data_IF_665746335383
#
_entry.id   IF_665746335383
#
_cell.length_a   1.000
_cell.length_b   1.000
_cell.length_c   1.000
_cell.angle_alpha   90.00
_cell.angle_beta   90.00
_cell.angle_gamma   90.00
#
_symmetry.space_group_name_H-M   'P 1'
#
loop_
_entity.id
_entity.type
_entity.pdbx_description
1 polymer ?
#
# COMPACT_ATOMS: atom_id res chain seq x y z
N UNK A 1 5.31 2.58 1.68
CA UNK A 1 4.31 3.28 1.00
C UNK A 1 3.44 3.17 -0.08
N UNK A 2 2.84 2.55 -0.45
CA UNK A 2 1.89 2.55 -1.32
C UNK A 2 2.08 0.91 -2.56
N UNK A 3 1.76 0.78 -3.19
CA UNK A 3 2.02 0.11 -4.50
C UNK A 3 1.69 -0.01 -5.83
N UNK A 4 2.57 -0.24 -7.14
CA UNK A 4 2.09 0.95 -8.53
C UNK A 4 2.31 -0.36 -8.95
N UNK A 5 0.90 -0.61 -10.17
CA UNK A 5 1.50 -1.49 -10.95
C UNK A 5 2.56 -1.07 -12.53
N UNK A 6 2.94 -0.03 -12.10
CA UNK A 6 3.84 0.58 -12.92
C UNK A 6 4.80 1.41 -12.52
N UNK A 7 6.10 1.46 -12.90
CA UNK A 7 6.96 2.19 -12.32
C UNK A 7 6.85 4.14 -12.80
N UNK A 8 5.95 4.00 -14.04
CA UNK A 8 6.20 5.06 -14.44
C UNK A 8 4.62 5.36 -13.63
N UNK A 9 3.66 5.07 -12.92
CA UNK A 9 2.66 5.10 -11.86
C UNK A 9 2.94 6.03 -10.99
N UNK A 10 4.48 5.35 -10.04
CA UNK A 10 4.46 5.51 -8.91
C UNK A 10 5.71 6.93 -9.07
N UNK A 11 6.51 6.90 -10.06
CA UNK A 11 6.91 8.20 -10.91
C UNK A 11 5.50 9.73 -11.01
N UNK A 12 4.87 9.92 -11.40
CA UNK A 12 4.00 10.50 -11.55
C UNK A 12 3.27 10.76 -10.33
N UNK A 13 2.49 10.10 -9.63
CA UNK A 13 2.36 9.74 -8.10
C UNK A 13 3.20 10.78 -7.22
N UNK A 14 4.64 10.72 -7.39
CA UNK A 14 5.16 11.34 -6.42
C UNK A 14 5.27 12.62 -6.77
N UNK A 15 5.82 13.04 -8.34
CA UNK A 15 5.90 14.09 -8.77
C UNK A 15 4.16 15.36 -8.72
N UNK A 16 2.98 13.98 -8.10
CA UNK A 16 1.87 14.82 -7.95
C UNK A 16 1.83 15.45 -6.63
N UNK A 17 2.35 14.45 -5.23
CA UNK A 17 2.98 15.00 -4.19
C UNK A 17 4.08 16.09 -4.41
N UNK A 18 4.95 16.06 -4.72
CA UNK A 18 6.12 16.30 -4.85
C UNK A 18 5.85 18.39 -4.93
N UNK A 19 4.95 18.45 -6.29
CA UNK A 19 3.80 19.67 -6.17
C UNK A 19 3.09 20.08 -4.86
N UNK A 20 2.24 19.13 -4.98
CA UNK A 20 1.13 19.50 -3.85
C UNK A 20 1.51 19.98 -2.47
N UNK A 21 2.89 19.31 -2.24
CA UNK A 21 3.41 19.57 -0.80
C UNK A 21 5.17 20.39 -0.97
N UNK A 22 5.01 21.19 -2.23
CA UNK A 22 6.44 22.15 -2.38
C UNK A 22 7.41 21.38 -1.82
N UNK A 23 7.75 19.52 -2.13
CA UNK A 23 8.58 19.30 -1.64
C UNK A 23 9.88 19.56 -3.01
N UNK A 24 11.02 19.32 -2.74
CA UNK A 24 12.03 19.23 -3.88
C UNK A 24 12.40 17.93 -4.80
N UNK A 25 12.03 18.30 -6.14
CA UNK A 25 12.14 16.80 -7.02
C UNK A 25 13.44 16.57 -6.93
N UNK A 26 14.88 17.23 -7.08
CA UNK A 26 15.98 16.89 -7.07
C UNK A 26 15.80 15.45 -5.29
N UNK A 27 15.76 16.24 -4.31
CA UNK A 27 15.44 15.73 -3.56
C UNK A 27 14.76 14.46 -3.05
N UNK A 28 13.75 14.49 -4.21
CA UNK A 28 13.03 13.23 -4.40
C UNK A 28 13.45 11.95 -5.46
N UNK A 29 14.95 12.37 -6.10
CA UNK A 29 15.55 12.15 -7.11
C UNK A 29 15.05 11.35 -8.56
N UNK A 30 13.72 12.67 -8.42
CA UNK A 30 12.69 12.95 -9.49
C UNK A 30 13.42 13.67 -10.86
N UNK A 31 14.71 14.41 -10.25
CA UNK A 31 15.63 15.37 -11.38
C UNK A 31 17.13 15.37 -10.97
N UNK A 32 17.75 15.24 -12.09
CA UNK A 32 19.73 14.87 -11.39
C UNK A 32 19.82 15.74 -10.65
N UNK A 33 21.00 15.67 -9.60
CA UNK A 33 21.84 16.68 -8.68
C UNK A 33 22.32 17.31 -9.68
N UNK A 34 22.35 18.92 -9.60
CA UNK A 34 22.97 19.66 -9.86
C UNK A 34 23.22 21.23 -8.62
N UNK A 35 24.01 21.86 -9.28
CA UNK A 35 24.25 23.13 -8.52
C UNK A 35 23.07 23.77 -7.99
N UNK A 36 22.88 24.78 -7.09
CA UNK A 36 22.00 26.20 -7.20
C UNK A 36 20.65 25.38 -6.80
N UNK A 37 19.52 26.22 -7.09
CA UNK A 37 18.16 25.92 -6.97
C UNK A 37 17.77 25.41 -8.23
N UNK A 38 16.99 24.32 -7.70
CA UNK A 38 16.02 23.97 -8.83
C UNK A 38 14.48 24.57 -9.88
N UNK A 39 14.55 23.93 -10.60
CA UNK A 39 13.46 25.01 -11.46
C UNK A 39 11.90 25.33 -10.55
N UNK A 40 11.82 24.41 -9.98
CA UNK A 40 10.56 23.79 -8.95
C UNK A 40 10.51 25.17 -7.61
N UNK A 41 12.38 25.45 -7.15
CA UNK A 41 12.21 26.50 -6.44
C UNK A 41 11.91 27.85 -7.34
N UNK A 42 12.52 28.00 -8.08
CA UNK A 42 12.42 29.31 -8.86
C UNK A 42 11.20 29.72 -8.94
N UNK A 43 10.19 28.39 -9.46
CA UNK A 43 9.13 29.08 -9.54
C UNK A 43 7.63 29.22 -8.08
N UNK A 44 8.97 28.74 -7.32
CA UNK A 44 7.94 28.63 -5.76
C UNK A 44 6.90 27.47 -5.44
N UNK A 45 7.56 26.69 -6.15
CA UNK A 45 6.74 24.76 -5.79
C UNK A 45 7.79 23.74 -5.15
N UNK A 46 8.62 25.02 -4.91
CA UNK A 46 10.06 23.97 -3.91
C UNK A 46 10.14 24.75 -2.70
N UNK A 47 10.61 24.47 -1.50
CA UNK A 47 10.62 25.40 -0.34
C UNK A 47 12.62 25.52 -0.62
N UNK A 48 12.93 25.25 -1.26
CA UNK A 48 15.02 25.33 -1.71
C UNK A 48 15.56 24.72 -0.61
N UNK A 49 15.09 23.42 -0.26
CA UNK A 49 16.23 22.31 0.36
C UNK A 49 17.28 22.53 -0.86
N UNK A 50 17.20 22.15 -1.98
CA UNK A 50 18.62 22.54 -2.76
C UNK A 50 19.50 23.72 -3.22
N UNK A 51 18.98 24.63 -2.54
CA UNK A 51 19.96 26.02 -1.91
C UNK A 51 20.07 26.42 -1.43
N UNK A 52 19.59 25.35 -0.05
CA UNK A 52 20.00 26.10 1.28
C UNK A 52 18.76 27.37 2.14
N UNK A 53 18.01 27.11 1.48
CA UNK A 53 16.42 27.74 2.18
C UNK A 53 15.51 26.87 3.00
N UNK A 54 16.15 25.74 3.11
CA UNK A 54 15.48 24.55 3.31
C UNK A 54 16.08 23.81 4.59
N UNK A 55 16.12 23.50 5.67
CA UNK A 55 16.99 22.10 6.00
C UNK A 55 16.78 20.87 5.89
N UNK A 56 17.39 19.99 5.44
CA UNK A 56 17.12 19.07 4.86
C UNK A 56 16.00 18.31 5.77
N UNK A 57 15.68 18.35 7.23
CA UNK A 57 15.31 17.37 8.23
C UNK A 57 13.53 18.14 8.14
N UNK A 58 13.68 19.28 7.54
CA UNK A 58 12.00 20.13 7.44
C UNK A 58 11.59 19.66 6.26
N UNK A 59 12.38 19.53 5.57
CA UNK A 59 12.03 18.85 3.84
C UNK A 59 11.59 16.95 4.35
N UNK A 60 12.25 16.50 5.21
CA UNK A 60 12.09 15.09 5.14
C UNK A 60 10.90 15.33 6.10
N UNK A 61 10.85 15.88 6.92
CA UNK A 61 9.27 15.99 7.95
C UNK A 61 8.28 16.14 7.23
N UNK A 62 8.09 17.05 6.05
CA UNK A 62 6.98 17.01 5.03
C UNK A 62 6.90 16.38 4.30
N UNK A 63 8.14 15.88 3.38
CA UNK A 63 8.11 14.67 2.87
C UNK A 63 6.86 13.40 3.48
N UNK A 64 7.76 13.13 4.93
CA UNK A 64 7.11 12.05 5.69
C UNK A 64 5.43 12.37 5.57
N UNK A 65 5.31 13.28 6.43
CA UNK A 65 3.84 13.68 6.33
C UNK A 65 3.08 13.62 5.04
N UNK A 66 3.55 14.02 4.12
CA UNK A 66 2.62 13.70 2.38
C UNK A 66 2.32 12.73 2.14
N UNK A 67 3.66 11.49 2.45
CA UNK A 67 3.63 9.91 2.48
C UNK A 67 2.41 9.20 3.29
N UNK A 68 2.26 9.73 4.28
CA UNK A 68 1.42 9.36 5.53
C UNK A 68 -0.48 9.10 4.84
N UNK A 69 -0.86 9.83 3.54
CA UNK A 69 -1.52 9.41 2.83
C UNK A 69 -1.56 8.19 1.92
N UNK A 70 -0.40 7.65 1.93
CA UNK A 70 0.12 6.85 0.68
C UNK A 70 0.32 5.48 1.59
N UNK A 71 0.29 5.35 3.26
CA UNK A 71 0.64 4.31 4.03
C UNK A 71 -0.58 3.03 3.96
N UNK A 72 -0.04 2.16 3.78
CA UNK A 72 -0.46 0.56 3.87
C UNK A 72 -0.95 0.67 4.83
N UNK A 73 -2.33 0.36 5.43
CA UNK A 73 -2.37 -0.52 6.75
C UNK A 73 -1.41 -1.62 7.02
N UNK A 74 -1.26 -2.07 7.93
CA UNK A 74 -0.49 -2.93 8.49
C UNK A 74 -1.75 -4.17 8.61
N UNK A 75 -1.07 -5.65 8.63
CA UNK A 75 -1.85 -6.73 8.52
C UNK A 75 -2.82 -6.58 9.94
N UNK A 76 -3.86 -6.43 10.33
CA UNK A 76 -4.51 -6.80 11.67
C UNK A 76 -4.71 -8.01 12.12
N UNK A 77 -4.74 -9.02 12.06
CA UNK A 77 -4.17 -10.05 12.57
C UNK A 77 -3.14 -10.75 12.88
N UNK A 78 -3.05 -11.70 13.95
CA UNK A 78 -2.01 -12.55 13.86
C UNK A 78 -0.97 -13.70 13.11
N UNK A 79 -2.05 -13.67 12.20
CA UNK A 79 -1.59 -14.62 11.33
C UNK A 79 -2.92 -14.88 10.42
N UNK A 80 -3.18 -16.00 9.58
CA UNK A 80 -4.20 -16.20 8.45
C UNK A 80 -5.87 -16.09 9.02
N UNK A 81 -6.23 -15.97 8.23
CA UNK A 81 -7.44 -15.26 8.49
C UNK A 81 -8.58 -16.11 7.10
N UNK A 82 -9.53 -16.41 8.23
CA UNK A 82 -10.57 -17.58 6.56
C UNK A 82 -11.80 -16.04 6.54
N UNK A 83 -12.50 -16.02 5.43
CA UNK A 83 -13.35 -15.53 5.14
C UNK A 83 -14.59 -16.51 4.79
N UNK A 84 -15.58 -16.36 5.13
CA UNK A 84 -16.74 -17.71 5.06
C UNK A 84 -17.52 -16.26 3.67
N UNK A 85 -17.76 -17.25 2.47
CA UNK A 85 -18.91 -16.57 1.40
C UNK A 85 -19.74 -17.62 1.10
N UNK A 86 -20.84 -17.06 1.14
CA UNK A 86 -22.91 -18.23 0.95
C UNK A 86 -22.98 -17.94 -0.61
N UNK A 87 -22.50 -19.24 -1.24
CA UNK A 87 -23.49 -18.86 -2.63
C UNK A 87 -24.69 -19.10 -2.19
N UNK A 88 -24.98 -17.61 -2.88
CA UNK A 88 -26.97 -17.81 -3.23
C UNK A 88 -27.46 -18.35 -3.92
N UNK A 89 -26.20 -19.62 -4.89
CA UNK A 89 -27.34 -20.61 -5.44
C UNK A 89 -27.57 -21.86 -5.31
N UNK A 90 -26.58 -22.83 -4.33
CA UNK A 90 -25.97 -23.90 -4.20
C UNK A 90 -26.23 -24.07 -2.21
N UNK A 91 -26.50 -23.12 -1.52
CA UNK A 91 -25.80 -23.35 -0.02
C UNK A 91 -24.76 -23.96 0.50
N UNK A 92 -23.86 -23.79 -0.74
CA UNK A 92 -22.68 -24.20 -0.13
C UNK A 92 -22.12 -23.02 0.58
N UNK A 93 -20.95 -23.27 1.34
CA UNK A 93 -20.26 -22.26 2.42
C UNK A 93 -18.84 -22.11 1.55
N UNK A 94 -18.42 -21.66 0.99
CA UNK A 94 -16.26 -21.67 0.89
C UNK A 94 -16.27 -20.74 1.58
N UNK A 95 -14.64 -20.80 2.05
CA UNK A 95 -13.54 -20.13 2.97
C UNK A 95 -12.81 -19.79 2.32
N UNK A 96 -12.82 -18.31 1.70
CA UNK A 96 -11.54 -17.97 1.57
C UNK A 96 -10.68 -17.22 2.66
N UNK A 97 -8.90 -18.00 2.05
CA UNK A 97 -8.14 -18.13 3.18
C UNK A 97 -6.98 -16.38 2.79
N UNK A 98 -6.66 -15.74 3.66
CA UNK A 98 -6.05 -14.90 3.69
C UNK A 98 -4.85 -14.69 4.73
N UNK A 99 -3.49 -13.72 4.20
CA UNK A 99 -2.69 -13.49 5.44
C UNK A 99 -1.70 -12.83 4.60
N UNK A 100 -1.44 -11.18 5.62
CA UNK A 100 -0.40 -10.31 5.21
C UNK A 100 -0.96 -9.76 3.81
N UNK A 101 -2.11 -9.26 3.95
CA UNK A 101 -3.27 -8.77 2.16
C UNK A 101 -2.95 -9.86 1.27
N UNK A 102 -2.47 -10.94 1.31
CA UNK A 102 -2.51 -11.82 0.27
C UNK A 102 -3.45 -13.26 0.25
N UNK A 103 -4.20 -13.11 -0.98
CA UNK A 103 -4.78 -14.47 -1.00
C UNK A 103 -4.08 -15.92 -1.12
N UNK A 104 -4.67 -16.45 -0.02
CA UNK A 104 -3.48 -18.56 -0.07
C UNK A 104 -4.59 -19.23 -0.57
N UNK A 105 -5.81 -19.08 -0.92
CA UNK A 105 -6.72 -20.00 -2.04
C UNK A 105 -8.06 -20.44 -1.10
N UNK A 106 -8.77 -20.52 -1.43
CA UNK A 106 -9.86 -21.58 -1.41
C UNK A 106 -10.26 -22.54 -0.72
N UNK A 107 -10.93 -23.10 0.73
CA UNK A 107 -11.12 -24.41 1.36
C UNK A 107 -12.43 -24.56 1.31
N UNK A 108 -12.71 -25.71 0.90
CA UNK A 108 -14.29 -26.93 0.84
C UNK A 108 -14.04 -27.54 1.99
N UNK A 109 -13.17 -28.02 1.78
CA UNK A 109 -13.01 -28.84 3.16
C UNK A 109 -11.50 -29.29 4.40
N UNK A 110 -12.06 -29.70 5.39
CA UNK A 110 -10.47 -29.63 6.21
C UNK A 110 -9.54 -30.19 5.46
N UNK A 111 -9.16 -30.57 4.56
CA UNK A 111 -8.07 -31.12 3.89
C UNK A 111 -7.62 -30.06 3.73
N UNK A 112 -8.38 -29.38 2.61
CA UNK A 112 -7.77 -27.90 1.72
C UNK A 112 -7.23 -27.08 3.25
N UNK A 113 -7.87 -27.32 3.93
CA UNK A 113 -7.46 -26.40 5.44
C UNK A 113 -6.29 -26.81 5.76
N UNK A 114 -5.70 -27.72 5.82
CA UNK A 114 -4.74 -28.25 6.55
C UNK A 114 -3.76 -27.88 5.41
N UNK A 115 -3.70 -28.24 3.94
CA UNK A 115 -3.08 -27.98 3.72
C UNK A 115 -2.44 -26.89 3.39
N UNK A 116 -3.24 -25.99 3.32
CA UNK A 116 -3.47 -24.52 3.15
C UNK A 116 -2.70 -23.41 4.16
N UNK A 117 -2.92 -23.71 5.50
CA UNK A 117 -2.26 -23.52 7.11
C UNK A 117 -0.81 -24.26 6.92
N UNK A 118 -0.81 -25.68 6.55
CA UNK A 118 0.53 -25.91 6.75
C UNK A 118 1.81 -25.46 5.45
N UNK A 119 1.12 -25.05 4.24
CA UNK A 119 2.12 -24.55 3.23
C UNK A 119 2.92 -23.31 3.64
N UNK A 120 4.30 -23.20 2.70
CA UNK A 120 5.21 -22.48 3.26
C UNK A 120 4.23 -21.46 1.85
N UNK A 121 4.03 -20.24 2.13
CA UNK A 121 3.50 -19.32 0.65
C UNK A 121 4.69 -18.43 0.52
N UNK A 122 4.46 -18.04 -0.62
CA UNK A 122 4.76 -16.60 -1.13
C UNK A 122 4.04 -15.70 -1.42
N UNK A 123 4.57 -14.81 -0.23
CA UNK A 123 3.39 -13.44 0.21
C UNK A 123 3.83 -12.18 -1.13
N UNK A 124 2.90 -12.74 -2.20
CA UNK A 124 2.91 -11.36 -2.82
C UNK A 124 1.86 -10.30 -2.74
N UNK A 125 2.29 -9.08 -2.26
CA UNK A 125 1.73 -8.17 -2.38
C UNK A 125 0.60 -7.30 -3.87
N UNK A 126 -0.65 -7.57 -3.83
CA UNK A 126 -1.66 -7.08 -4.70
C UNK A 126 -2.52 -6.02 -4.62
N UNK A 127 -2.24 -4.67 -5.05
CA UNK A 127 -3.19 -4.01 -4.60
C UNK A 127 -4.52 -3.53 -4.75
N UNK A 128 -5.13 -4.80 -5.68
CA UNK A 128 -6.58 -4.75 -5.74
C UNK A 128 -6.77 -6.20 -4.99
N UNK A 129 -6.21 -6.81 -4.69
CA UNK A 129 -6.34 -7.66 -3.13
C UNK A 129 -6.80 -6.94 -1.99
N UNK A 130 -5.75 -6.35 -1.38
CA UNK A 130 -5.65 -5.21 -0.58
C UNK A 130 -7.04 -4.18 -0.45
N UNK A 131 -7.05 -3.90 -1.78
CA UNK A 131 -8.54 -2.94 -1.86
C UNK A 131 -9.42 -3.58 -1.18
N UNK A 132 -9.93 -4.79 -2.25
CA UNK A 132 -10.77 -5.75 -1.81
C UNK A 132 -11.23 -5.85 -0.18
N UNK A 133 -9.76 -6.72 0.34
CA UNK A 133 -9.95 -6.87 1.49
C UNK A 133 -10.64 -5.66 2.60
N UNK A 134 -9.81 -4.72 2.00
CA UNK A 134 -10.30 -3.36 2.97
C UNK A 134 -11.76 -2.81 3.46
N UNK A 135 -12.22 -3.08 2.10
CA UNK A 135 -13.35 -3.03 1.68
C UNK A 135 -14.24 -4.29 2.69
N UNK A 136 -14.17 -5.34 2.25
CA UNK A 136 -14.92 -6.32 2.85
C UNK A 136 -14.60 -6.83 4.39
N UNK A 137 -13.22 -6.55 5.23
CA UNK A 137 -13.05 -6.39 6.59
C UNK A 137 -13.85 -5.07 7.37
N UNK A 138 -13.95 -4.67 6.55
CA UNK A 138 -14.49 -2.93 6.98
C UNK A 138 -16.41 -3.32 7.23
N UNK A 139 -16.56 -4.51 6.40
CA UNK A 139 -18.14 -4.33 6.19
C UNK A 139 -18.59 -5.25 7.96
N UNK A 140 -19.64 -4.71 8.70
CA UNK A 140 -19.77 -5.27 9.99
C UNK A 140 -20.12 -6.72 9.95
N UNK A 141 -20.82 -7.04 8.50
CA UNK A 141 -21.65 -8.99 8.39
C UNK A 141 -20.64 -9.49 8.04
N UNK A 142 -18.92 -9.47 7.74
CA UNK A 142 -18.27 -10.14 7.36
C UNK A 142 -18.07 -11.19 8.96
N UNK A 143 -18.41 -12.34 8.15
CA UNK A 143 -17.46 -13.27 9.22
C UNK A 143 -15.64 -14.16 9.70
N UNK A 144 -15.26 -13.06 9.38
CA UNK A 144 -13.67 -13.36 10.00
C UNK A 144 -13.80 -14.75 10.88
N UNK A 145 -12.78 -15.49 10.46
CA UNK A 145 -12.22 -16.82 10.93
C UNK A 145 -10.63 -16.69 11.51
N UNK A 146 -10.15 -16.20 12.88
CA UNK A 146 -8.65 -16.71 12.89
C UNK A 146 -8.58 -18.32 12.64
N UNK A 147 -7.19 -18.43 11.73
CA UNK A 147 -6.74 -20.21 11.77
C UNK A 147 -5.56 -20.33 12.12
#
# INVERSE_FOLDING_TARGET
>A
FGTFATKRQALETLRMIAIAHQLCPRFLGLEPAKAGACFASQIKQCKGVCCGRESPEIHYIRLSQALMAHRLKPWPYAGKIGIREQSHENDQIQMHVFEHWTYLGMVENDNDLTEITQAKHEYKFEMDTYKLLLRVLSNIKTSVINL
#
